data_IF_587557676092
#
_entry.id   IF_587557676092
#
_cell.length_a   1.000
_cell.length_b   1.000
_cell.length_c   1.000
_cell.angle_alpha   90.00
_cell.angle_beta   90.00
_cell.angle_gamma   90.00
#
_symmetry.space_group_name_H-M   'P 1'
#
loop_
_entity.id
_entity.type
_entity.pdbx_description
1 polymer ?
#
# COMPACT_ATOMS: atom_id res chain seq x y z
N UNK A 1 15.52 4.22 -12.99
CA UNK A 1 14.85 3.30 -12.52
C UNK A 1 14.72 3.00 -10.74
N UNK A 2 13.71 2.95 -9.91
CA UNK A 2 14.00 2.65 -8.46
C UNK A 2 14.61 1.70 -8.21
N UNK A 3 14.64 1.10 -7.40
CA UNK A 3 15.60 -0.22 -6.39
C UNK A 3 14.59 -0.26 -5.36
N UNK A 4 14.15 -1.61 -5.33
CA UNK A 4 14.10 -1.78 -3.74
C UNK A 4 14.82 -2.16 -2.50
N UNK A 5 14.23 -1.66 -1.28
CA UNK A 5 15.67 -2.03 -0.10
C UNK A 5 16.22 -3.56 -0.14
N UNK A 6 15.10 -4.52 -0.60
CA UNK A 6 15.85 -6.07 -1.42
C UNK A 6 16.71 -6.23 -2.46
N UNK A 7 16.24 -5.49 -3.26
CA UNK A 7 17.15 -5.35 -4.80
C UNK A 7 18.91 -6.06 -4.55
N UNK A 8 19.27 -6.15 -3.89
CA UNK A 8 20.71 -6.52 -3.81
C UNK A 8 20.38 -8.43 -3.37
N UNK A 9 19.27 -8.83 -2.54
CA UNK A 9 19.28 -10.05 -2.10
C UNK A 9 18.51 -10.73 -3.12
N UNK A 10 17.46 -9.96 -3.52
CA UNK A 10 17.12 -10.87 -4.77
C UNK A 10 17.92 -11.15 -5.62
N UNK A 11 18.96 -10.34 -6.61
CA UNK A 11 19.95 -10.63 -7.23
C UNK A 11 20.61 -11.77 -6.96
N UNK A 12 21.45 -11.53 -5.31
CA UNK A 12 21.76 -12.93 -4.99
C UNK A 12 21.53 -13.99 -5.40
N UNK A 13 19.81 -14.12 -5.45
CA UNK A 13 18.91 -15.32 -5.60
C UNK A 13 19.01 -15.62 -6.67
N UNK A 14 19.16 -15.05 -8.11
CA UNK A 14 19.24 -15.32 -9.16
C UNK A 14 17.80 -14.75 -9.80
N UNK A 15 17.34 -13.86 -9.34
CA UNK A 15 16.22 -13.03 -9.46
C UNK A 15 16.17 -12.49 -11.00
N UNK A 16 15.16 -12.93 -12.01
CA UNK A 16 15.00 -12.02 -13.10
C UNK A 16 14.30 -10.91 -12.95
N UNK A 17 15.04 -9.43 -13.41
CA UNK A 17 14.08 -7.99 -13.15
C UNK A 17 13.33 -8.16 -14.23
N UNK A 18 12.15 -7.38 -14.10
CA UNK A 18 11.56 -6.55 -14.84
C UNK A 18 10.80 -5.01 -14.68
N UNK A 19 10.76 -4.10 -15.48
CA UNK A 19 10.19 -2.84 -15.25
C UNK A 19 8.64 -2.84 -14.88
N UNK A 20 8.75 -2.44 -13.56
CA UNK A 20 7.33 -2.69 -12.94
C UNK A 20 7.05 -1.62 -11.65
N UNK A 21 5.71 -0.53 -12.11
CA UNK A 21 5.63 0.61 -11.27
C UNK A 21 6.61 1.74 -11.14
N UNK A 22 7.86 1.57 -12.36
CA UNK A 22 9.03 2.41 -11.92
C UNK A 22 10.17 1.88 -11.33
N UNK A 23 9.91 0.93 -10.91
CA UNK A 23 10.70 0.08 -10.00
C UNK A 23 11.11 -1.11 -10.75
N UNK A 24 12.43 -1.51 -10.94
CA UNK A 24 13.30 -2.96 -11.03
C UNK A 24 12.70 -4.02 -9.95
N UNK A 25 11.96 -4.62 -10.67
CA UNK A 25 11.07 -5.74 -10.26
C UNK A 25 11.50 -7.05 -10.06
N UNK A 26 11.96 -8.31 -9.38
CA UNK A 26 11.91 -9.11 -9.28
C UNK A 26 10.73 -9.72 -10.02
N UNK A 27 10.37 -10.64 -11.30
CA UNK A 27 9.40 -11.47 -11.91
C UNK A 27 9.66 -13.19 -11.32
N UNK A 28 10.52 -13.87 -11.81
CA UNK A 28 10.75 -15.20 -11.36
C UNK A 28 12.31 -15.29 -10.64
N UNK A 29 12.79 -16.44 -10.45
CA UNK A 29 13.43 -17.10 -9.83
C UNK A 29 14.30 -17.81 -10.61
N UNK A 30 15.14 -18.65 -10.06
CA UNK A 30 16.03 -19.98 -10.87
C UNK A 30 14.13 -21.38 -11.22
N UNK A 31 13.43 -21.46 -10.28
CA UNK A 31 12.41 -22.44 -10.52
C UNK A 31 11.05 -21.67 -11.60
N UNK A 32 11.25 -20.55 -11.81
CA UNK A 32 10.44 -20.02 -13.03
C UNK A 32 9.10 -19.67 -12.21
N UNK A 33 8.10 -18.97 -13.19
CA UNK A 33 6.59 -18.22 -12.80
C UNK A 33 6.31 -19.18 -12.24
N UNK A 34 5.63 -20.50 -12.96
CA UNK A 34 4.75 -21.42 -13.01
C UNK A 34 4.65 -22.58 -11.54
N UNK A 35 6.37 -22.84 -11.07
CA UNK A 35 6.53 -23.30 -10.25
C UNK A 35 6.43 -22.44 -8.91
N UNK A 36 6.55 -21.18 -9.02
CA UNK A 36 6.64 -20.54 -7.96
C UNK A 36 4.74 -20.27 -7.44
N UNK A 37 4.55 -19.84 -8.57
CA UNK A 37 2.71 -19.96 -8.61
C UNK A 37 2.40 -21.60 -7.90
N UNK A 38 2.89 -22.66 -8.61
CA UNK A 38 1.73 -24.19 -7.91
C UNK A 38 2.79 -23.57 -6.23
N UNK A 39 3.73 -23.84 -6.32
CA UNK A 39 4.46 -23.58 -4.73
C UNK A 39 3.71 -22.64 -3.57
N UNK A 40 2.94 -21.68 -4.08
CA UNK A 40 2.66 -20.41 -3.40
C UNK A 40 1.19 -21.14 -2.82
N UNK A 41 0.71 -21.78 -4.17
CA UNK A 41 -0.72 -22.26 -4.06
C UNK A 41 -0.47 -23.68 -2.74
N UNK A 42 -0.13 -24.39 -2.84
CA UNK A 42 0.07 -25.59 -2.54
C UNK A 42 1.06 -25.47 -0.78
N UNK A 43 1.70 -24.30 -0.60
CA UNK A 43 2.49 -24.20 0.40
C UNK A 43 2.65 -22.69 1.08
N UNK A 44 3.92 -21.81 0.58
CA UNK A 44 3.79 -20.87 1.35
C UNK A 44 4.63 -19.92 -0.03
N UNK A 45 4.23 -18.46 0.17
CA UNK A 45 5.09 -17.87 -0.61
C UNK A 45 5.53 -16.53 0.15
N UNK A 46 6.66 -16.14 -0.32
CA UNK A 46 6.95 -14.76 0.73
C UNK A 46 7.31 -13.95 -0.93
N UNK A 47 6.68 -12.50 -0.78
CA UNK A 47 6.85 -11.15 -1.38
C UNK A 47 7.27 -10.01 -0.74
N UNK A 48 8.34 -9.47 -2.11
CA UNK A 48 8.83 -8.27 -1.25
C UNK A 48 7.68 -7.11 -2.25
N UNK A 49 7.11 -6.41 -1.47
CA UNK A 49 6.30 -5.17 -1.73
C UNK A 49 6.34 -3.98 -1.40
N UNK A 50 7.71 -4.19 -1.13
CA UNK A 50 8.59 -2.75 -0.47
C UNK A 50 8.33 -2.10 -1.65
N UNK A 51 7.91 -1.51 -3.02
CA UNK A 51 7.64 -0.95 -3.79
C UNK A 51 6.25 -0.28 -3.67
N UNK A 52 5.49 -0.42 -3.02
CA UNK A 52 3.98 -0.31 -2.46
C UNK A 52 4.27 1.38 -1.46
N UNK A 53 3.39 1.86 -1.60
CA UNK A 53 3.17 3.11 -0.50
C UNK A 53 3.15 2.73 0.40
N UNK A 54 3.71 3.07 1.85
CA UNK A 54 3.67 3.20 3.62
C UNK A 54 3.24 4.09 4.23
N UNK A 55 1.90 4.72 4.00
CA UNK A 55 1.53 5.67 4.35
C UNK A 55 1.27 5.55 5.90
N UNK A 56 1.79 6.86 7.08
CA UNK A 56 1.47 6.98 8.25
C UNK A 56 0.33 8.12 8.85
N UNK A 57 0.08 8.11 9.20
CA UNK A 57 -1.12 9.10 9.93
C UNK A 57 -1.18 9.20 11.26
N UNK A 58 -1.27 10.15 12.41
CA UNK A 58 -1.02 10.69 13.34
C UNK A 58 -2.56 11.18 13.82
N UNK A 59 -3.41 10.59 14.77
CA UNK A 59 -4.38 11.39 14.96
C UNK A 59 -5.33 10.67 15.38
N UNK A 60 -6.32 11.16 16.26
CA UNK A 60 -7.24 10.54 17.47
C UNK A 60 -8.76 10.55 16.32
N UNK A 61 -9.82 10.78 17.30
CA UNK A 61 -11.13 10.79 16.58
C UNK A 61 -11.76 11.77 15.47
N UNK A 62 -10.76 13.18 15.51
CA UNK A 62 -11.11 13.69 14.17
C UNK A 62 -10.63 13.25 13.02
N UNK A 63 -8.92 12.67 13.21
CA UNK A 63 -8.62 12.13 12.01
C UNK A 63 -9.07 10.97 11.29
N UNK A 64 -10.14 10.39 12.08
CA UNK A 64 -11.36 9.46 11.69
C UNK A 64 -12.46 9.48 10.85
N UNK A 65 -12.77 10.86 11.96
CA UNK A 65 -13.92 11.92 10.76
C UNK A 65 -13.41 12.46 9.32
N UNK A 66 -11.99 12.74 9.21
CA UNK A 66 -11.98 12.89 8.53
C UNK A 66 -11.87 12.09 6.93
N UNK A 67 -10.99 11.09 7.17
CA UNK A 67 -10.81 10.04 7.04
C UNK A 67 -12.45 9.23 6.29
N UNK A 68 -13.10 9.71 7.24
CA UNK A 68 -14.91 9.00 6.64
C UNK A 68 -15.36 9.46 5.77
N UNK A 69 -14.69 10.67 5.22
CA UNK A 69 -15.59 11.11 4.59
C UNK A 69 -14.91 11.11 3.18
N UNK A 70 -13.70 10.11 2.85
CA UNK A 70 -12.86 10.15 1.81
C UNK A 70 -13.06 8.32 1.52
N UNK A 71 -13.06 7.95 2.55
CA UNK A 71 -12.68 6.55 2.63
C UNK A 71 -14.27 5.86 2.38
N UNK A 72 -14.93 4.76 1.35
CA UNK A 72 -16.71 4.35 1.94
C UNK A 72 -16.46 2.99 2.72
N UNK A 73 -15.54 3.58 4.05
CA UNK A 73 -15.58 2.58 5.24
C UNK A 73 -15.76 3.19 6.62
N UNK A 74 -16.53 2.22 7.37
CA UNK A 74 -16.87 2.48 9.02
C UNK A 74 -15.64 2.39 9.66
N UNK A 75 -14.67 3.51 9.68
CA UNK A 75 -13.21 3.66 10.13
C UNK A 75 -13.49 3.54 12.15
N UNK A 76 -14.32 3.65 12.45
CA UNK A 76 -14.93 3.70 14.06
C UNK A 76 -14.82 2.27 14.43
N UNK A 77 -15.11 1.75 13.69
CA UNK A 77 -15.45 0.06 13.71
C UNK A 77 -14.53 -0.80 13.42
N UNK A 78 -13.12 -0.43 13.37
CA UNK A 78 -12.18 -1.25 12.85
C UNK A 78 -11.42 -1.24 14.18
N UNK A 79 -11.22 -2.80 14.37
CA UNK A 79 -10.27 -2.82 15.76
C UNK A 79 -8.99 -2.48 15.46
N UNK A 80 -7.79 -2.16 16.65
CA UNK A 80 -6.56 -1.76 16.67
C UNK A 80 -6.11 -3.35 15.98
N UNK A 81 -4.78 -2.68 15.40
CA UNK A 81 -4.52 -3.72 14.29
C UNK A 81 -5.01 -4.63 13.07
N UNK A 82 -6.52 -3.63 12.55
CA UNK A 82 -7.35 -4.64 11.67
C UNK A 82 -6.83 -3.88 10.68
N UNK A 83 -6.82 -4.52 9.45
CA UNK A 83 -6.78 -4.49 8.27
C UNK A 83 -8.01 -4.23 7.18
N UNK A 84 -8.72 -3.22 6.46
CA UNK A 84 -9.43 -3.50 5.64
C UNK A 84 -9.19 -2.86 4.31
N UNK A 85 -9.50 -3.48 3.21
CA UNK A 85 -9.82 -2.81 1.84
C UNK A 85 -10.54 -1.94 1.63
N UNK A 86 -10.36 -0.64 1.16
CA UNK A 86 -11.07 0.11 0.66
C UNK A 86 -10.41 0.89 -0.62
N UNK A 87 -11.71 2.34 -1.02
CA UNK A 87 -10.98 2.80 -2.29
C UNK A 87 -10.95 4.39 -2.05
N UNK A 88 -9.76 4.95 -2.24
CA UNK A 88 -9.72 6.71 -2.62
C UNK A 88 -10.82 7.38 -3.21
N UNK A 89 -12.30 7.86 -2.86
CA UNK A 89 -13.14 8.56 -3.79
C UNK A 89 -13.28 9.55 -4.29
N UNK A 90 -13.23 10.00 -5.37
CA UNK A 90 -14.24 11.05 -5.85
C UNK A 90 -15.39 11.74 -5.60
N UNK A 91 -15.80 13.15 -5.88
CA UNK A 91 -16.94 13.66 -4.68
C UNK A 91 -17.95 13.11 -6.01
N UNK A 92 -18.02 12.47 -7.32
CA UNK A 92 -19.07 12.02 -7.89
C UNK A 92 -19.11 10.59 -7.89
N UNK A 93 -18.44 9.82 -6.86
CA UNK A 93 -18.79 8.71 -6.48
C UNK A 93 -17.55 7.65 -7.39
N UNK A 94 -17.11 7.88 -7.97
CA UNK A 94 -16.02 7.54 -8.63
C UNK A 94 -14.87 7.00 -8.01
N UNK A 95 -13.51 6.21 -8.33
CA UNK A 95 -12.72 5.78 -7.68
C UNK A 95 -11.76 6.41 -7.90
N UNK A 96 -10.57 7.04 -7.25
CA UNK A 96 -9.22 7.39 -7.67
C UNK A 96 -8.28 6.13 -7.52
N UNK A 97 -8.38 5.33 -6.61
CA UNK A 97 -6.97 4.46 -6.40
C UNK A 97 -7.95 3.33 -5.79
N UNK A 98 -7.45 2.11 -5.54
CA UNK A 98 -7.91 1.21 -4.24
C UNK A 98 -6.95 1.22 -2.89
N UNK A 99 -7.02 0.71 -2.04
CA UNK A 99 -6.02 0.85 -0.91
C UNK A 99 -6.75 -0.09 -0.07
N UNK A 100 -5.46 -0.23 0.76
CA UNK A 100 -5.31 -1.18 1.98
C UNK A 100 -5.55 -0.06 3.28
N UNK A 101 -6.32 0.36 4.59
CA UNK A 101 -6.49 1.01 5.58
C UNK A 101 -6.07 -0.22 7.03
N UNK A 102 -5.48 0.42 7.92
CA UNK A 102 -5.27 -0.42 9.17
C UNK A 102 -5.25 0.21 10.23
N UNK A 103 -5.71 0.22 10.98
CA UNK A 103 -6.32 1.05 12.40
C UNK A 103 -4.56 0.66 13.39
N UNK A 104 -4.50 2.11 13.22
CA UNK A 104 -3.25 2.06 14.66
C UNK A 104 -3.87 2.56 16.15
N UNK A 105 -2.90 1.73 16.87
CA UNK A 105 -2.98 2.84 18.47
C UNK A 105 -3.28 4.20 18.47
N UNK A 106 -2.64 5.03 17.77
CA UNK A 106 -2.45 6.72 17.33
C UNK A 106 -2.65 6.99 16.14
N UNK A 107 -3.59 6.30 15.50
CA UNK A 107 -3.76 7.08 13.75
C UNK A 107 -4.08 5.92 12.85
N UNK A 108 -3.38 5.88 11.72
CA UNK A 108 -3.72 4.69 10.78
C UNK A 108 -2.36 4.73 9.73
N UNK A 109 -2.92 3.54 9.45
CA UNK A 109 -1.47 3.05 8.24
C UNK A 109 -2.21 2.78 6.98
N UNK A 110 -1.70 3.68 5.94
CA UNK A 110 -2.66 3.21 4.58
C UNK A 110 -1.12 2.40 3.76
N UNK A 111 -1.32 1.57 3.14
CA UNK A 111 -0.77 1.17 1.69
C UNK A 111 -1.55 1.35 0.51
N UNK A 112 -0.46 2.24 -0.36
CA UNK A 112 -0.74 2.35 -1.64
C UNK A 112 -0.01 1.89 -2.83
N UNK A 113 -1.19 1.81 -3.96
CA UNK A 113 -0.16 1.48 -4.84
C UNK A 113 0.88 2.01 -5.27
N UNK A 114 1.77 1.20 -6.22
CA UNK A 114 3.11 1.55 -6.20
C UNK A 114 3.49 3.02 -7.51
N UNK A 115 2.26 2.74 -8.19
CA UNK A 115 2.05 3.44 -9.39
C UNK A 115 1.85 4.78 -8.96
N UNK A 116 0.86 5.07 -8.25
CA UNK A 116 -0.15 5.76 -7.95
C UNK A 116 0.07 6.46 -6.60
N UNK A 117 0.83 6.24 -5.99
CA UNK A 117 1.10 6.45 -4.45
C UNK A 117 1.68 7.89 -4.21
N UNK A 118 2.39 8.67 -5.06
CA UNK A 118 2.48 9.85 -5.16
C UNK A 118 1.33 10.71 -5.60
N UNK A 119 0.24 10.38 -6.88
CA UNK A 119 -0.60 11.15 -6.66
C UNK A 119 -1.83 11.36 -5.87
N UNK A 120 -2.09 9.40 -5.21
CA UNK A 120 -2.80 9.47 -3.87
C UNK A 120 -2.44 10.23 -2.64
N UNK A 121 -1.05 10.28 -2.78
CA UNK A 121 -0.42 10.95 -1.66
C UNK A 121 -1.13 12.73 -1.53
N UNK A 122 -1.26 12.94 -2.63
CA UNK A 122 -1.40 14.62 -3.13
C UNK A 122 -3.12 14.89 -2.96
N UNK A 123 -3.24 13.90 -3.45
CA UNK A 123 -4.97 13.39 -2.86
C UNK A 123 -5.56 13.78 -1.75
N UNK A 124 -4.71 12.82 -0.82
CA UNK A 124 -5.23 12.46 0.49
C UNK A 124 -4.57 14.29 1.20
N UNK A 125 -3.18 14.67 0.96
CA UNK A 125 -2.85 15.82 1.69
C UNK A 125 -4.11 17.08 1.20
N UNK A 126 -4.88 17.43 0.01
CA UNK A 126 -5.61 17.88 -0.43
C UNK A 126 -6.90 18.12 0.70
N UNK A 127 -7.21 16.98 0.78
CA UNK A 127 -8.27 16.80 1.33
C UNK A 127 -8.45 16.58 3.13
N UNK A 128 -7.12 16.46 3.62
CA UNK A 128 -7.62 15.95 5.17
C UNK A 128 -6.33 17.37 5.83
N UNK A 129 -6.01 18.02 4.75
CA UNK A 129 -5.33 19.44 4.91
C UNK A 129 -4.24 18.72 5.78
N UNK A 130 -2.90 19.80 6.25
CA UNK A 130 -1.80 19.83 6.66
C UNK A 130 -1.56 19.55 8.07
N UNK A 131 -3.44 19.83 8.81
CA UNK A 131 -3.16 19.51 9.93
C UNK A 131 -2.82 17.95 11.09
N UNK A 132 -2.11 17.15 10.14
CA UNK A 132 -2.28 16.00 10.68
C UNK A 132 -0.73 15.37 10.06
N UNK A 133 0.07 15.12 11.09
CA UNK A 133 1.28 14.19 10.50
C UNK A 133 1.33 13.45 9.94
N UNK A 134 1.88 13.21 8.22
CA UNK A 134 2.00 12.23 7.50
C UNK A 134 3.46 11.66 7.35
N UNK A 135 3.37 10.83 7.27
CA UNK A 135 5.06 10.25 7.05
C UNK A 135 4.75 9.29 5.81
N UNK A 136 5.31 8.97 5.16
CA UNK A 136 5.60 8.03 3.47
C UNK A 136 6.89 6.98 3.73
#
# INVERSE_FOLDING_TARGET
MKKTPLYNLHQKHGAKFVQFAGYEMPIQYETGIVKEHITTRNNSGIFDVSHMGQLFLKGGDELTNDLQKIFPIDLAKISINQSKYSFLMKENGGIYDDLIITKLKDGYMIILNAACKDADLDILKSKIGEKYQINL
#
